data_IF_281215857093
#
_entry.id   IF_281215857093
#
_cell.length_a   1.000
_cell.length_b   1.000
_cell.length_c   1.000
_cell.angle_alpha   90.00
_cell.angle_beta   90.00
_cell.angle_gamma   90.00
#
_symmetry.space_group_name_H-M   'P 1'
#
loop_
_entity.id
_entity.type
_entity.pdbx_description
1 polymer ?
#
# COMPACT_ATOMS: atom_id res chain seq x y z
N UNK A 1 -17.99 -1.25 6.02
CA UNK A 1 -16.84 0.02 5.85
C UNK A 1 -16.04 -1.01 7.22
N UNK A 2 -15.14 -0.73 6.93
CA UNK A 2 -13.49 -1.51 7.73
C UNK A 2 -13.20 -0.46 9.19
N UNK A 3 -13.37 -1.01 10.18
CA UNK A 3 -12.64 -0.61 11.37
C UNK A 3 -12.04 -0.89 12.31
N UNK A 4 -10.21 -0.52 12.15
CA UNK A 4 -9.55 -0.60 13.60
C UNK A 4 -7.77 -0.84 12.79
N UNK A 5 -6.98 -1.40 13.71
CA UNK A 5 -5.74 -1.54 12.89
C UNK A 5 -5.57 -2.77 12.06
N UNK A 6 -4.57 -2.73 11.22
CA UNK A 6 -4.07 -4.26 10.73
C UNK A 6 -3.99 -5.20 12.24
N UNK A 7 -4.51 -6.43 11.64
CA UNK A 7 -4.37 -7.39 12.41
C UNK A 7 -5.43 -8.50 12.82
N UNK A 8 -5.70 -9.82 13.56
CA UNK A 8 -6.79 -10.59 13.74
C UNK A 8 -8.10 -10.03 14.60
N UNK A 9 -8.07 -8.56 15.20
CA UNK A 9 -8.89 -7.86 15.88
C UNK A 9 -9.64 -6.57 14.92
N UNK A 10 -9.37 -6.86 13.27
CA UNK A 10 -10.10 -5.89 12.72
C UNK A 10 -11.20 -6.23 12.44
N UNK A 11 -12.14 -5.03 12.81
CA UNK A 11 -13.86 -5.77 12.91
C UNK A 11 -14.69 -4.96 11.58
N UNK A 12 -15.54 -5.44 10.29
CA UNK A 12 -15.95 -5.38 9.55
C UNK A 12 -17.20 -5.05 9.68
N UNK A 13 -18.13 -4.24 9.16
CA UNK A 13 -19.25 -3.99 9.19
C UNK A 13 -19.73 -4.44 7.91
N UNK A 14 -20.71 -5.32 7.69
CA UNK A 14 -21.60 -6.01 6.82
C UNK A 14 -23.07 -5.15 6.78
N UNK A 15 -23.75 -4.98 5.59
CA UNK A 15 -24.56 -4.35 5.36
C UNK A 15 -25.37 -5.44 4.85
N UNK A 16 -26.38 -5.98 5.14
CA UNK A 16 -27.06 -7.00 4.45
C UNK A 16 -28.28 -6.51 3.43
N UNK A 17 -28.21 -6.91 2.39
CA UNK A 17 -29.45 -6.34 1.16
C UNK A 17 -31.16 -6.86 1.74
N UNK A 18 -31.55 -8.00 2.77
CA UNK A 18 -32.32 -8.23 2.77
C UNK A 18 -32.85 -7.42 4.13
N UNK A 19 -32.35 -5.77 4.29
CA UNK A 19 -32.83 -5.01 5.43
C UNK A 19 -33.03 -5.53 6.76
N UNK A 20 -31.72 -6.42 7.00
CA UNK A 20 -31.74 -6.85 8.49
C UNK A 20 -30.95 -6.47 9.57
N UNK A 21 -30.54 -5.05 8.98
CA UNK A 21 -29.99 -3.66 9.70
C UNK A 21 -28.40 -4.22 9.16
N UNK A 22 -27.50 -3.38 9.71
CA UNK A 22 -26.00 -3.62 9.75
C UNK A 22 -25.20 -4.68 11.22
N UNK A 23 -24.20 -5.70 10.65
CA UNK A 23 -23.80 -6.19 12.14
C UNK A 23 -22.26 -6.27 11.66
N UNK A 24 -21.56 -6.25 12.93
CA UNK A 24 -20.55 -5.90 13.19
C UNK A 24 -19.20 -7.29 13.73
N UNK A 25 -18.44 -7.64 12.66
CA UNK A 25 -18.17 -8.93 12.87
C UNK A 25 -16.71 -8.80 12.98
N UNK A 26 -15.27 -9.73 13.46
CA UNK A 26 -14.17 -9.66 13.10
C UNK A 26 -14.00 -9.99 11.65
N UNK A 27 -13.16 -9.69 11.08
CA UNK A 27 -12.55 -10.35 9.83
C UNK A 27 -12.16 -11.79 9.45
N UNK A 28 -11.39 -11.68 10.98
CA UNK A 28 -10.62 -13.54 11.03
C UNK A 28 -11.56 -14.04 11.21
N UNK A 29 -12.91 -13.82 11.37
CA UNK A 29 -14.21 -15.09 11.61
C UNK A 29 -15.01 -15.27 10.06
N UNK A 30 -14.71 -14.36 8.84
CA UNK A 30 -15.09 -14.27 7.72
C UNK A 30 -14.51 -14.80 7.06
N UNK A 31 -12.93 -15.16 6.83
CA UNK A 31 -12.01 -15.00 5.70
C UNK A 31 -10.60 -15.37 6.40
N UNK A 32 -10.12 -16.60 5.79
CA UNK A 32 -8.47 -16.18 5.97
C UNK A 32 -7.92 -15.09 5.47
N UNK A 33 -7.25 -14.48 6.29
CA UNK A 33 -6.60 -12.89 5.87
C UNK A 33 -5.13 -13.46 5.78
N UNK A 34 -4.44 -12.76 5.02
CA UNK A 34 -3.33 -12.70 4.58
C UNK A 34 -3.05 -11.32 4.61
N UNK A 35 -2.38 -10.88 5.60
CA UNK A 35 -1.81 -9.52 5.49
C UNK A 35 -0.45 -9.45 4.35
N UNK A 36 -0.38 -8.42 3.61
CA UNK A 36 0.91 -7.99 2.61
C UNK A 36 1.30 -7.88 3.40
N UNK A 37 2.58 -8.03 3.65
CA UNK A 37 3.64 -7.34 4.80
C UNK A 37 4.56 -5.75 4.11
N UNK A 38 5.06 -4.91 4.84
CA UNK A 38 5.43 -3.80 5.08
C UNK A 38 5.52 -3.24 3.40
N UNK A 39 5.14 -2.68 3.21
CA UNK A 39 5.32 -1.56 1.71
C UNK A 39 6.44 -0.87 2.05
N UNK A 40 7.31 -1.34 1.37
CA UNK A 40 8.82 -1.06 1.47
C UNK A 40 9.07 0.04 0.49
N UNK A 41 8.22 -0.34 -0.31
CA UNK A 41 8.05 0.59 -1.55
C UNK A 41 7.58 2.22 -0.92
N UNK A 42 6.35 2.51 -0.11
CA UNK A 42 5.77 3.53 0.99
C UNK A 42 6.79 3.99 1.09
N UNK A 43 7.50 3.22 1.86
CA UNK A 43 9.21 4.02 2.97
C UNK A 43 9.72 4.43 2.19
N UNK A 44 10.13 3.73 1.07
CA UNK A 44 11.36 4.37 -0.03
C UNK A 44 10.79 5.79 -0.52
N UNK A 45 9.62 5.94 -0.89
CA UNK A 45 9.08 7.06 -1.51
C UNK A 45 9.10 8.66 -0.32
N UNK A 46 8.96 7.66 1.32
CA UNK A 46 8.59 9.02 2.31
C UNK A 46 9.83 9.11 2.38
N UNK A 47 10.96 8.53 2.49
CA UNK A 47 12.53 8.88 2.78
C UNK A 47 12.84 9.26 1.55
N UNK A 48 12.70 9.14 0.70
CA UNK A 48 12.56 10.09 -0.84
C UNK A 48 12.58 11.47 -1.00
N UNK A 49 11.20 11.63 -0.24
CA UNK A 49 10.35 13.39 0.25
C UNK A 49 11.16 14.15 0.94
N UNK A 50 11.33 13.34 2.22
CA UNK A 50 11.65 13.82 3.37
C UNK A 50 13.17 14.47 2.80
N UNK A 51 14.43 13.82 2.30
CA UNK A 51 15.63 13.77 1.77
C UNK A 51 15.10 15.33 0.86
N UNK A 52 14.13 15.09 -0.07
CA UNK A 52 13.98 16.60 -0.45
C UNK A 52 13.82 17.93 0.05
N UNK A 53 12.93 17.88 0.63
CA UNK A 53 12.29 18.42 1.69
C UNK A 53 13.49 19.27 2.80
N UNK A 54 14.49 18.36 3.33
CA UNK A 54 15.51 18.71 3.81
C UNK A 54 16.52 19.72 2.70
N UNK A 55 16.81 19.17 1.71
CA UNK A 55 17.49 19.62 0.66
C UNK A 55 17.28 21.24 0.54
N UNK A 56 16.22 21.04 -0.04
CA UNK A 56 15.06 22.71 -0.45
C UNK A 56 15.09 23.77 0.89
N UNK A 57 14.74 23.01 1.79
CA UNK A 57 14.36 23.69 3.52
C UNK A 57 16.01 24.22 3.25
N UNK A 58 17.25 23.65 3.32
CA UNK A 58 18.85 24.30 3.52
C UNK A 58 18.98 24.93 2.13
N UNK A 59 17.96 24.68 0.89
CA UNK A 59 18.70 25.90 0.24
C UNK A 59 18.09 27.17 0.51
N UNK A 60 16.69 27.40 0.94
CA UNK A 60 16.01 28.58 0.96
C UNK A 60 16.65 29.15 2.22
N UNK A 61 16.81 28.24 3.42
CA UNK A 61 17.99 28.88 4.48
C UNK A 61 19.22 30.09 4.50
N UNK A 62 20.00 29.44 2.96
CA UNK A 62 21.39 29.24 2.84
C UNK A 62 21.28 30.70 1.88
N UNK A 63 19.91 31.13 1.57
CA UNK A 63 19.26 31.95 0.00
C UNK A 63 19.87 31.53 -1.49
N UNK A 64 20.23 30.12 -1.24
CA UNK A 64 20.37 29.41 -2.56
C UNK A 64 19.58 29.44 -4.21
N UNK A 65 19.98 29.75 -5.08
CA UNK A 65 19.15 29.53 -6.54
C UNK A 65 18.78 28.09 -6.85
N UNK A 66 19.55 26.70 -6.07
CA UNK A 66 19.22 25.29 -6.37
C UNK A 66 20.17 24.83 -5.35
N UNK A 67 19.94 23.47 -5.47
CA UNK A 67 20.09 22.49 -4.76
C UNK A 67 21.31 21.73 -5.57
N UNK A 68 23.04 21.57 -5.55
CA UNK A 68 23.95 20.68 -6.16
C UNK A 68 23.36 19.11 -5.48
N UNK A 69 22.89 18.53 -6.19
CA UNK A 69 23.26 17.18 -6.25
C UNK A 69 24.31 16.08 -6.99
N UNK A 70 24.91 15.33 -6.34
CA UNK A 70 26.16 14.19 -6.90
C UNK A 70 25.19 13.31 -7.89
N UNK A 71 25.77 13.02 -9.20
CA UNK A 71 25.79 12.22 -10.17
C UNK A 71 24.98 10.46 -9.60
N UNK A 72 26.19 10.30 -8.25
CA UNK A 72 25.71 8.66 -7.74
C UNK A 72 24.12 9.08 -7.34
N UNK A 73 24.10 9.97 -6.27
CA UNK A 73 22.65 10.16 -5.70
C UNK A 73 21.33 10.00 -6.87
N UNK A 74 21.70 11.36 -8.00
CA UNK A 74 20.97 11.05 -8.94
C UNK A 74 20.36 9.19 -9.94
N UNK A 75 21.83 8.55 -9.73
CA UNK A 75 21.59 7.50 -10.48
C UNK A 75 20.80 6.42 -9.27
N UNK A 76 21.18 6.67 -7.83
CA UNK A 76 20.61 5.70 -6.82
C UNK A 76 18.75 5.92 -7.25
N UNK A 77 18.60 7.22 -7.31
CA UNK A 77 17.23 7.80 -7.32
C UNK A 77 16.79 7.09 -8.21
N UNK A 78 17.10 7.10 -9.90
CA UNK A 78 16.58 6.46 -10.73
C UNK A 78 16.63 5.03 -10.85
N UNK A 79 17.25 4.12 -9.98
CA UNK A 79 17.32 3.32 -9.82
C UNK A 79 16.24 2.51 -8.86
N UNK A 80 16.04 3.58 -7.38
CA UNK A 80 14.96 3.50 -6.98
C UNK A 80 13.53 3.35 -7.31
N UNK A 81 13.19 4.34 -8.64
CA UNK A 81 12.13 4.50 -9.16
C UNK A 81 11.69 3.80 -10.00
N UNK A 82 12.83 2.61 -10.73
CA UNK A 82 13.00 1.85 -11.57
C UNK A 82 12.69 0.43 -10.67
N UNK A 83 12.77 -0.04 -9.83
CA UNK A 83 12.88 -0.64 -8.75
C UNK A 83 11.05 -0.78 -8.27
N UNK A 84 10.61 0.46 -7.99
CA UNK A 84 9.43 0.60 -7.59
C UNK A 84 8.37 0.52 -8.29
N UNK A 85 8.66 1.00 -9.61
CA UNK A 85 7.71 0.61 -10.63
C UNK A 85 7.17 -0.98 -11.07
N UNK A 86 8.50 -1.84 -11.04
CA UNK A 86 8.75 -2.96 -11.43
C UNK A 86 7.70 -3.36 -9.86
N UNK A 87 8.27 -3.40 -8.98
CA UNK A 87 7.41 -3.69 -7.53
C UNK A 87 5.98 -3.84 -7.75
N UNK A 88 5.32 -2.25 -8.06
CA UNK A 88 3.84 -2.29 -8.48
C UNK A 88 3.32 -2.79 -8.80
N UNK A 89 4.02 -3.22 -10.50
CA UNK A 89 3.72 -4.22 -11.32
C UNK A 89 3.28 -5.44 -10.88
N UNK A 90 4.23 -6.25 -10.08
CA UNK A 90 4.34 -7.22 -9.45
C UNK A 90 3.34 -7.65 -8.77
N UNK A 91 3.12 -6.99 -7.54
CA UNK A 91 1.73 -6.25 -6.41
C UNK A 91 0.68 -6.48 -7.15
N UNK A 92 0.21 -5.54 -8.51
CA UNK A 92 -0.98 -5.39 -9.14
C UNK A 92 -1.18 -7.26 -9.91
N UNK A 93 -0.49 -7.22 -10.40
CA UNK A 93 -0.04 -8.75 -10.70
C UNK A 93 -0.82 -9.76 -9.78
N UNK A 94 -0.16 -9.61 -8.74
CA UNK A 94 -0.78 -10.71 -7.70
C UNK A 94 -1.93 -10.33 -7.03
N UNK A 95 -2.60 -8.98 -6.56
CA UNK A 95 -4.31 -8.66 -6.58
C UNK A 95 -4.76 -9.41 -7.87
N UNK A 96 -4.44 -8.99 -8.83
CA UNK A 96 -5.48 -9.57 -10.21
C UNK A 96 -5.40 -11.27 -9.59
N UNK A 97 -4.59 -11.87 -9.70
CA UNK A 97 -4.39 -13.25 -9.36
C UNK A 97 -5.24 -13.75 -8.27
N UNK A 98 -5.68 -12.82 -6.99
CA UNK A 98 -6.22 -13.40 -5.79
C UNK A 98 -7.45 -12.93 -5.91
N UNK A 99 -7.74 -11.87 -6.96
CA UNK A 99 -9.10 -11.55 -7.20
C UNK A 99 -9.70 -12.58 -8.17
N UNK A 100 -8.80 -13.08 -8.97
CA UNK A 100 -9.21 -14.51 -10.07
C UNK A 100 -9.85 -15.63 -8.88
N UNK A 101 -8.90 -16.06 -8.32
CA UNK A 101 -9.03 -17.00 -7.06
C UNK A 101 -10.26 -16.97 -6.59
N UNK A 102 -10.37 -15.86 -6.02
CA UNK A 102 -11.40 -15.63 -4.73
C UNK A 102 -12.73 -15.34 -5.70
N UNK A 103 -12.93 -14.96 -7.08
CA UNK A 103 -14.27 -15.47 -7.93
C UNK A 103 -14.23 -16.86 -8.16
N UNK A 104 -13.28 -17.36 -7.94
CA UNK A 104 -13.45 -19.28 -8.33
C UNK A 104 -14.21 -19.72 -7.13
N UNK A 105 -13.52 -19.59 -6.01
CA UNK A 105 -13.95 -20.48 -4.41
C UNK A 105 -15.18 -19.36 -4.43
N UNK A 106 -15.61 -18.28 -4.83
CA UNK A 106 -17.26 -18.34 -4.56
C UNK A 106 -17.96 -18.88 -5.47
N UNK A 107 -17.63 -18.97 -6.67
CA UNK A 107 -18.33 -19.83 -7.71
C UNK A 107 -18.41 -21.08 -7.36
N UNK A 108 -17.65 -21.98 -6.58
CA UNK A 108 -17.50 -23.18 -5.79
C UNK A 108 -18.65 -23.46 -4.46
N UNK A 109 -18.40 -22.46 -3.64
CA UNK A 109 -19.53 -21.99 -2.43
C UNK A 109 -21.42 -21.98 -2.96
N UNK A 110 -21.39 -21.95 -4.49
CA UNK A 110 -22.52 -21.34 -5.29
C UNK A 110 -23.01 -22.80 -5.64
N UNK A 111 -22.87 -23.45 -6.01
CA UNK A 111 -22.47 -25.05 -5.99
C UNK A 111 -22.97 -25.78 -5.09
#
# INVERSE_FOLDING_TARGET
EVHGHEGLEQEVTIEWDSGAGHERLRLASLARIEWLGEDVAADLVANLKEFRQESLEGAEEAGAEGVAMSVEHLQNEVEALRWMREELAARAAEAENLRKINAELKAQREE
#
